data_IF_013749491717
#
_entry.id   IF_013749491717
#
_cell.length_a   1.000
_cell.length_b   1.000
_cell.length_c   1.000
_cell.angle_alpha   90.00
_cell.angle_beta   90.00
_cell.angle_gamma   90.00
#
_symmetry.space_group_name_H-M   'P 1'
#
loop_
_entity.id
_entity.type
_entity.pdbx_description
1 polymer ?
#
# COMPACT_ATOMS: atom_id res chain seq x y z
N UNK A 1 -12.54 -8.95 17.12
CA UNK A 1 -11.83 -8.85 15.60
C UNK A 1 -12.74 -9.20 14.39
N UNK A 2 -12.85 -8.13 13.73
CA UNK A 2 -14.47 -7.90 13.39
C UNK A 2 -13.65 -9.30 12.15
N UNK A 3 -12.64 -9.34 11.30
CA UNK A 3 -12.18 -9.48 10.17
C UNK A 3 -12.17 -11.57 10.41
N UNK A 4 -11.53 -11.74 11.22
CA UNK A 4 -11.22 -13.04 11.61
C UNK A 4 -12.66 -13.97 11.86
N UNK A 5 -13.45 -13.58 12.40
CA UNK A 5 -14.98 -14.01 12.29
C UNK A 5 -15.32 -14.06 11.34
N UNK A 6 -14.92 -13.24 10.18
CA UNK A 6 -16.01 -13.04 8.57
C UNK A 6 -15.18 -13.89 7.84
N UNK A 7 -14.40 -14.75 8.48
CA UNK A 7 -13.60 -15.76 7.37
C UNK A 7 -12.12 -15.41 6.35
N UNK A 8 -12.10 -14.13 7.48
CA UNK A 8 -10.66 -13.68 7.10
C UNK A 8 -9.07 -14.73 7.39
N UNK A 9 -8.68 -15.29 6.61
CA UNK A 9 -7.27 -16.53 6.97
C UNK A 9 -6.39 -15.53 7.11
N UNK A 10 -6.02 -15.47 8.19
CA UNK A 10 -5.18 -14.83 8.96
C UNK A 10 -3.31 -15.80 8.80
N UNK A 11 -3.25 -16.87 8.28
CA UNK A 11 -2.40 -17.44 7.90
C UNK A 11 -1.87 -17.83 6.49
N UNK A 12 -2.89 -17.04 5.77
CA UNK A 12 -2.04 -16.74 4.43
C UNK A 12 -1.13 -15.14 4.12
N UNK A 13 -0.09 -15.57 3.71
CA UNK A 13 0.58 -14.53 3.31
C UNK A 13 -0.32 -13.38 2.10
N UNK A 14 -0.28 -12.04 2.35
CA UNK A 14 -1.21 -11.07 1.40
C UNK A 14 -0.11 -9.61 1.82
N UNK A 15 -0.32 -9.27 0.80
CA UNK A 15 -0.07 -8.25 -0.05
C UNK A 15 -1.08 -7.06 0.21
N UNK A 16 -0.63 -6.28 1.49
CA UNK A 16 -1.07 -4.61 1.73
C UNK A 16 -0.57 -3.39 1.00
N UNK A 17 -1.87 -2.79 0.26
CA UNK A 17 -1.33 -1.81 -0.39
C UNK A 17 -2.29 -0.74 0.04
N UNK A 18 -1.42 -0.01 0.89
CA UNK A 18 -1.91 1.58 2.03
C UNK A 18 -1.26 2.57 1.56
N UNK A 19 -1.85 3.76 2.06
CA UNK A 19 -1.51 5.36 1.94
C UNK A 19 -0.08 5.32 2.99
N UNK A 20 0.30 4.53 3.58
CA UNK A 20 1.13 5.31 4.30
C UNK A 20 0.38 5.48 5.87
N UNK A 21 -0.60 5.07 6.45
CA UNK A 21 -1.14 5.99 7.46
C UNK A 21 -0.88 4.68 8.38
N UNK A 22 -0.03 5.44 9.58
CA UNK A 22 0.87 4.96 10.66
C UNK A 22 0.02 3.86 11.60
N UNK A 23 -1.46 4.08 12.03
CA UNK A 23 -2.38 3.12 12.51
C UNK A 23 -2.78 2.01 11.71
N UNK A 24 -3.05 2.17 10.38
CA UNK A 24 -3.30 0.98 9.58
C UNK A 24 -2.46 0.10 9.11
N UNK A 25 -1.06 0.58 9.08
CA UNK A 25 0.00 -0.23 8.94
C UNK A 25 0.20 -1.01 10.22
N UNK A 26 0.11 -0.68 11.81
CA UNK A 26 0.58 -0.76 13.20
C UNK A 26 -0.58 -2.36 13.03
N UNK A 27 -2.12 -1.91 12.62
CA UNK A 27 -2.96 -3.17 13.04
C UNK A 27 -2.77 -3.80 12.00
N UNK A 28 -2.58 -3.78 10.93
CA UNK A 28 -2.03 -4.92 9.65
C UNK A 28 -0.51 -6.04 10.56
N UNK A 29 0.32 -5.23 10.77
CA UNK A 29 1.42 -6.03 10.97
C UNK A 29 1.15 -6.78 12.68
N UNK A 30 0.42 -5.85 13.61
CA UNK A 30 0.22 -7.07 14.54
C UNK A 30 -1.11 -7.83 14.31
N UNK A 31 -1.74 -7.86 13.18
CA UNK A 31 -2.86 -8.70 13.00
C UNK A 31 -2.37 -10.06 12.67
N UNK A 32 -1.56 -9.95 11.02
CA UNK A 32 -0.58 -10.76 10.45
C UNK A 32 0.53 -11.15 10.70
N UNK A 33 1.08 -9.74 11.30
CA UNK A 33 2.84 -10.16 11.59
C UNK A 33 3.69 -10.26 10.32
N UNK A 34 4.47 -11.31 10.31
CA UNK A 34 5.45 -11.42 8.80
C UNK A 34 4.73 -11.93 8.00
N UNK A 35 3.36 -12.29 8.00
CA UNK A 35 2.71 -12.34 6.57
C UNK A 35 1.94 -11.19 6.19
N UNK A 36 2.30 -10.35 6.69
CA UNK A 36 1.93 -9.10 6.28
C UNK A 36 2.38 -8.46 5.25
N UNK A 37 2.60 -8.49 3.80
CA UNK A 37 3.58 -7.62 2.87
C UNK A 37 3.33 -6.64 2.52
N UNK A 38 3.82 -5.36 2.94
CA UNK A 38 3.04 -3.74 2.46
C UNK A 38 3.52 -3.07 1.59
N UNK A 39 2.72 -3.13 0.84
CA UNK A 39 3.22 -1.73 -0.42
C UNK A 39 2.66 -0.56 -0.16
N UNK A 40 3.64 0.31 0.38
CA UNK A 40 2.96 1.85 0.50
C UNK A 40 2.82 2.36 -0.70
N UNK A 41 1.79 3.27 -1.21
CA UNK A 41 1.23 4.26 -2.16
C UNK A 41 2.29 4.79 -2.51
N UNK A 42 2.78 4.58 -3.86
CA UNK A 42 3.77 5.74 -4.73
C UNK A 42 3.34 6.74 -5.04
N UNK A 43 1.97 7.01 -4.98
CA UNK A 43 1.39 8.40 -5.70
C UNK A 43 1.84 8.99 -3.96
N UNK A 44 0.74 8.65 -3.02
CA UNK A 44 1.27 9.23 -2.18
C UNK A 44 2.35 9.41 -0.86
N UNK A 45 3.40 8.43 -1.44
CA UNK A 45 4.48 9.07 -1.13
C UNK A 45 5.25 10.16 -1.94
N UNK A 46 4.89 10.17 -3.18
CA UNK A 46 5.76 11.12 -4.23
C UNK A 46 4.93 12.45 -3.97
N UNK A 47 3.35 12.84 -3.48
CA UNK A 47 3.13 13.93 -2.90
C UNK A 47 3.66 14.27 -1.77
N UNK A 48 3.63 13.27 -0.29
CA UNK A 48 4.22 13.57 0.90
C UNK A 48 5.52 14.06 0.61
N UNK A 49 6.52 13.48 -0.01
CA UNK A 49 7.94 14.16 -0.47
C UNK A 49 7.74 15.41 -1.06
N UNK A 50 6.88 15.83 -2.22
CA UNK A 50 6.33 17.37 -2.99
C UNK A 50 6.16 18.57 -1.94
N UNK A 51 5.39 17.85 -0.65
CA UNK A 51 5.02 18.97 -0.13
C UNK A 51 5.96 19.51 0.85
N UNK A 52 7.26 19.24 0.69
CA UNK A 52 8.25 19.69 1.36
C UNK A 52 9.15 20.78 0.56
N UNK A 53 9.33 20.27 -0.88
CA UNK A 53 9.92 21.02 -2.10
C UNK A 53 9.06 22.23 -2.10
N UNK A 54 10.40 23.25 -2.71
CA UNK A 54 9.79 24.83 -3.23
C UNK A 54 9.42 24.15 -4.37
N UNK A 55 8.64 25.13 -5.23
CA UNK A 55 7.70 25.41 -6.48
C UNK A 55 8.71 25.49 -7.61
N UNK A 56 9.52 25.42 -7.21
CA UNK A 56 10.51 25.83 -8.21
C UNK A 56 11.06 24.43 -8.47
N UNK A 57 11.63 23.49 -7.74
CA UNK A 57 12.21 22.39 -7.67
C UNK A 57 11.35 21.10 -7.47
N UNK A 58 10.05 21.24 -7.42
CA UNK A 58 8.70 20.02 -7.80
C UNK A 58 8.88 18.90 -8.75
N UNK A 59 9.28 19.80 -9.87
CA UNK A 59 9.21 19.41 -11.24
C UNK A 59 10.40 18.60 -11.41
N UNK A 60 11.63 18.97 -11.21
CA UNK A 60 12.83 17.88 -11.01
C UNK A 60 12.77 17.14 -10.41
N UNK A 61 11.94 16.79 -8.79
CA UNK A 61 11.99 16.05 -8.19
C UNK A 61 11.41 15.66 -8.54
N UNK A 62 10.11 15.49 -8.88
CA UNK A 62 9.14 14.40 -9.40
C UNK A 62 9.22 13.62 -10.57
N UNK A 63 9.90 14.24 -11.26
CA UNK A 63 10.73 13.75 -12.46
C UNK A 63 11.66 12.33 -12.00
N UNK A 64 12.25 12.77 -11.30
CA UNK A 64 13.51 11.68 -10.81
C UNK A 64 12.83 11.15 -9.55
N UNK A 65 11.38 11.37 -9.12
CA UNK A 65 10.77 10.31 -8.16
C UNK A 65 10.14 9.27 -9.23
N UNK A 66 9.60 9.55 -9.71
CA UNK A 66 9.02 8.89 -11.19
C UNK A 66 9.53 7.87 -11.98
N UNK A 67 11.00 8.55 -11.98
CA UNK A 67 11.70 8.11 -13.51
C UNK A 67 12.36 6.54 -12.21
N UNK A 68 12.70 6.60 -11.19
CA UNK A 68 12.87 5.51 -10.15
C UNK A 68 11.96 4.37 -9.41
N UNK A 69 10.87 5.05 -9.83
CA UNK A 69 9.68 3.98 -9.64
C UNK A 69 9.65 3.48 -10.81
N UNK A 70 9.68 4.00 -12.12
CA UNK A 70 9.11 2.97 -13.64
C UNK A 70 10.36 1.91 -13.44
N UNK A 71 11.86 2.48 -12.89
CA UNK A 71 12.66 1.38 -13.52
C UNK A 71 11.95 -0.40 -12.57
N UNK A 72 12.70 -1.34 -13.74
CA UNK A 72 11.68 -2.78 -13.14
C UNK A 72 12.49 -3.60 -12.27
N UNK A 73 13.29 -3.21 -12.23
CA UNK A 73 14.76 -3.83 -11.50
C UNK A 73 15.11 -3.01 -9.61
N UNK A 74 14.29 -4.04 -9.08
CA UNK A 74 14.25 -3.76 -7.51
C UNK A 74 15.46 -3.11 -7.02
N UNK A 75 17.07 -3.88 -7.20
CA UNK A 75 17.58 -3.00 -6.79
C UNK A 75 18.31 -1.06 -7.56
N UNK A 76 18.10 -1.43 -8.87
CA UNK A 76 18.37 -0.19 -9.55
C UNK A 76 17.14 1.19 -9.49
N UNK A 77 16.26 0.58 -8.76
CA UNK A 77 15.06 1.46 -8.25
C UNK A 77 15.13 2.10 -7.24
N UNK A 78 15.63 0.81 -5.73
CA UNK A 78 16.61 1.27 -4.72
C UNK A 78 17.61 2.28 -4.29
N UNK A 79 18.49 2.00 -5.38
CA UNK A 79 19.80 2.87 -5.68
C UNK A 79 19.65 4.01 -6.24
N UNK A 80 18.48 4.31 -7.13
CA UNK A 80 17.53 5.66 -7.76
C UNK A 80 17.26 6.47 -6.07
N UNK A 81 16.94 6.01 -5.62
CA UNK A 81 15.75 6.65 -4.89
C UNK A 81 16.79 6.72 -3.45
N UNK A 82 17.72 6.36 -3.25
CA UNK A 82 18.67 6.45 -2.03
C UNK A 82 19.36 7.66 -2.41
N UNK A 83 19.96 7.70 -4.46
CA UNK A 83 20.58 8.92 -4.64
C UNK A 83 19.78 10.03 -4.71
N UNK A 84 18.58 10.10 -5.07
CA UNK A 84 17.89 11.26 -4.59
C UNK A 84 17.43 11.40 -3.33
N UNK A 85 17.79 10.51 -2.59
CA UNK A 85 17.88 11.20 -0.70
C UNK A 85 18.25 11.72 -0.44
N UNK A 86 19.85 11.11 -0.75
CA UNK A 86 20.95 12.20 -0.66
C UNK A 86 21.17 13.50 -1.53
N UNK A 87 20.74 13.59 -2.52
CA UNK A 87 20.41 15.00 -2.83
C UNK A 87 19.35 16.00 -2.32
N UNK A 88 18.24 15.61 -1.72
CA UNK A 88 17.21 16.00 -1.20
C UNK A 88 17.60 16.40 0.76
N UNK A 89 18.86 15.18 1.24
CA UNK A 89 19.40 16.08 2.24
C UNK A 89 20.38 16.96 2.44
N UNK A 90 20.33 17.46 1.41
CA UNK A 90 21.36 19.15 0.84
C UNK A 90 20.16 20.40 0.71
N UNK A 91 19.34 19.67 -0.52
CA UNK A 91 18.48 20.89 -0.68
C UNK A 91 17.17 20.90 0.76
N UNK A 92 16.23 19.51 1.16
CA UNK A 92 15.71 19.79 2.31
C UNK A 92 15.17 18.36 3.12
N UNK A 93 16.23 18.64 3.85
CA UNK A 93 15.76 17.20 4.78
C UNK A 93 14.57 16.85 5.67
N UNK A 94 13.43 17.57 5.52
CA UNK A 94 12.35 17.43 5.20
C UNK A 94 11.64 16.45 4.50
N UNK A 95 12.27 16.81 3.36
CA UNK A 95 11.88 16.32 2.37
C UNK A 95 12.67 14.92 2.16
N UNK A 96 14.07 14.87 2.72
CA UNK A 96 14.61 13.48 1.95
C UNK A 96 14.01 12.60 3.45
N UNK A 97 13.85 13.27 4.80
CA UNK A 97 13.04 12.22 6.05
C UNK A 97 11.28 11.69 5.40
N UNK A 98 10.98 12.74 5.01
CA UNK A 98 9.64 11.99 4.23
C UNK A 98 10.08 10.65 2.97
N UNK A 99 10.64 10.92 2.44
CA UNK A 99 11.25 9.55 1.12
C UNK A 99 11.23 8.73 1.78
N UNK A 100 12.42 8.79 3.38
CA UNK A 100 13.44 7.36 3.64
C UNK A 100 12.29 7.13 4.71
N UNK A 101 11.46 7.43 4.63
CA UNK A 101 10.06 6.74 5.97
C UNK A 101 9.64 5.82 4.88
N UNK A 102 9.65 4.52 5.50
CA UNK A 102 9.05 3.41 4.69
C UNK A 102 9.30 3.28 3.30
N UNK A 103 10.72 3.87 2.33
CA UNK A 103 11.03 3.22 1.61
C UNK A 103 10.87 2.40 0.71
N UNK A 104 11.36 1.47 1.92
CA UNK A 104 11.66 -0.19 1.08
C UNK A 104 10.02 -0.59 1.17
N UNK A 105 9.22 -0.27 1.93
CA UNK A 105 7.39 -0.45 1.40
C UNK A 105 6.80 -0.50 0.45
N UNK A 106 7.66 1.03 -0.40
CA UNK A 106 7.37 1.22 -1.60
C UNK A 106 7.59 0.55 -2.88
N UNK A 107 8.59 -0.13 -2.69
CA UNK A 107 9.50 -0.79 -3.32
C UNK A 107 8.96 -2.37 -3.53
N UNK A 108 7.67 -2.89 -2.46
CA UNK A 108 7.94 -4.63 -2.63
C UNK A 108 6.72 -4.74 -3.42
N UNK A 109 6.84 -4.22 -4.07
CA UNK A 109 5.83 -4.54 -5.94
C UNK A 109 7.47 -5.27 -6.82
N UNK A 110 8.58 -4.16 -6.75
CA UNK A 110 9.22 -4.61 -7.48
C UNK A 110 10.07 -5.92 -6.94
N UNK A 111 10.39 -5.94 -5.54
CA UNK A 111 10.59 -6.99 -4.82
C UNK A 111 10.44 -8.31 -5.43
N UNK A 112 9.09 -8.21 -5.04
CA UNK A 112 7.95 -9.05 -5.99
C UNK A 112 8.28 -9.83 -7.35
N UNK A 113 8.69 -8.85 -8.23
CA UNK A 113 9.09 -9.46 -9.14
C UNK A 113 7.73 -9.18 -10.27
N UNK A 114 6.85 -8.25 -9.87
CA UNK A 114 5.87 -7.81 -10.68
C UNK A 114 5.72 -7.40 -12.05
N UNK A 115 5.28 -8.09 -12.75
CA UNK A 115 5.01 -7.46 -14.40
C UNK A 115 4.49 -6.51 -14.62
N UNK A 116 4.78 -5.14 -15.03
CA UNK A 116 4.87 -4.31 -15.45
C UNK A 116 3.26 -3.59 -15.45
N UNK A 117 2.08 -4.34 -15.67
CA UNK A 117 1.01 -4.21 -16.05
C UNK A 117 0.21 -3.88 -14.47
N UNK A 118 0.85 -5.24 -13.75
CA UNK A 118 0.14 -5.44 -12.71
C UNK A 118 0.89 -4.54 -11.37
N UNK A 119 2.51 -4.61 -11.89
CA UNK A 119 3.42 -3.45 -10.96
C UNK A 119 2.56 -1.88 -10.37
N UNK A 120 1.94 -1.43 -11.69
CA UNK A 120 1.43 -0.27 -11.92
C UNK A 120 0.21 -0.33 -10.78
N UNK A 121 -0.43 -0.69 -11.12
CA UNK A 121 -1.95 -1.01 -10.47
C UNK A 121 -1.60 -1.26 -8.58
N UNK A 122 -0.86 -1.83 -8.44
CA UNK A 122 -0.36 -2.35 -6.96
C UNK A 122 0.41 -1.51 -5.99
N UNK A 123 0.88 -0.39 -7.33
CA UNK A 123 2.15 0.23 -6.62
C UNK A 123 1.21 1.93 -6.13
N UNK A 124 0.16 1.53 -6.17
CA UNK A 124 -0.92 2.60 -5.95
C UNK A 124 -2.57 2.61 -4.95
N UNK A 125 -2.89 3.02 -4.15
CA UNK A 125 -4.00 2.79 -3.76
C UNK A 125 -5.40 3.35 -4.49
N UNK A 126 -4.79 3.68 -6.17
CA UNK A 126 -6.02 4.49 -6.53
C UNK A 126 -7.53 3.32 -6.85
N UNK A 127 -7.72 2.28 -6.91
CA UNK A 127 -8.42 1.45 -7.28
C UNK A 127 -9.44 1.61 -6.33
N UNK A 128 -8.83 1.62 -4.90
CA UNK A 128 -9.85 1.66 -3.82
C UNK A 128 -10.35 3.15 -3.43
N UNK A 129 -9.42 4.12 -3.79
CA UNK A 129 -9.49 5.83 -4.02
C UNK A 129 -11.05 5.71 -4.41
N UNK A 130 -10.83 5.29 -5.89
CA UNK A 130 -12.09 5.20 -7.00
C UNK A 130 -13.17 4.58 -6.54
N UNK A 131 -13.30 3.34 -6.07
CA UNK A 131 -14.21 3.20 -5.02
C UNK A 131 -15.00 4.13 -4.08
N UNK A 132 -14.07 4.59 -3.27
CA UNK A 132 -14.32 5.30 -2.48
C UNK A 132 -14.59 6.66 -2.54
N UNK A 133 -14.58 7.21 -3.69
CA UNK A 133 -14.84 8.38 -4.52
C UNK A 133 -16.34 8.70 -4.85
N UNK A 134 -17.15 7.15 -5.33
CA UNK A 134 -18.18 7.34 -5.62
C UNK A 134 -19.28 7.21 -4.68
N UNK A 135 -18.82 6.22 -3.55
CA UNK A 135 -19.20 6.33 -2.14
C UNK A 135 -19.70 7.80 -1.52
N UNK A 136 -18.47 8.28 -1.63
CA UNK A 136 -18.05 9.73 -1.31
C UNK A 136 -19.67 10.34 -1.85
N UNK A 137 -20.07 10.29 -3.07
CA UNK A 137 -20.59 10.46 -4.22
C UNK A 137 -22.16 10.29 -3.87
N UNK A 138 -22.32 9.21 -3.31
CA UNK A 138 -23.65 8.79 -3.21
C UNK A 138 -24.07 9.63 -1.48
N UNK A 139 -22.87 9.75 -0.40
CA UNK A 139 -23.44 9.85 0.59
C UNK A 139 -23.34 11.43 1.12
N UNK A 140 -22.67 12.30 -0.24
CA UNK A 140 -22.57 13.46 0.19
C UNK A 140 -24.05 14.45 0.36
N UNK A 141 -25.20 14.13 0.26
CA UNK A 141 -26.60 14.88 0.57
C UNK A 141 -26.74 14.46 2.42
N UNK A 142 -25.97 13.60 2.87
CA UNK A 142 -25.73 13.06 4.14
C UNK A 142 -25.53 14.34 5.25
N UNK A 143 -25.93 15.11 5.33
CA UNK A 143 -25.85 16.48 6.40
C UNK A 143 -25.22 16.01 7.64
N UNK A 144 -25.92 14.67 8.83
CA UNK A 144 -25.94 14.48 9.54
C UNK A 144 -25.58 13.03 9.62
N UNK A 145 -25.22 12.65 10.52
CA UNK A 145 -24.64 10.73 10.60
C UNK A 145 -25.41 10.70 11.56
N UNK A 146 -26.94 9.70 12.30
CA UNK A 146 -27.07 9.06 13.62
C UNK A 146 -26.46 8.13 13.72
N UNK A 147 -26.82 7.45 14.79
CA UNK A 147 -26.31 6.67 15.63
C UNK A 147 -26.53 5.15 14.80
N UNK A 148 -26.13 4.46 15.47
CA UNK A 148 -26.81 2.94 14.80
C UNK A 148 -26.12 2.76 13.27
N UNK A 149 -26.27 1.59 12.75
CA UNK A 149 -26.64 1.19 11.23
C UNK A 149 -26.34 2.01 10.39
N UNK A 150 -27.03 3.88 10.50
CA UNK A 150 -27.21 4.42 9.46
C UNK A 150 -25.66 4.65 8.91
N UNK A 151 -24.28 4.31 8.87
CA UNK A 151 -23.52 4.95 8.16
C UNK A 151 -22.98 3.42 7.42
N UNK A 152 -22.95 2.28 8.17
CA UNK A 152 -23.04 1.13 7.39
C UNK A 152 -23.91 0.77 6.52
N UNK A 153 -25.20 1.10 6.26
CA UNK A 153 -25.86 1.15 5.33
C UNK A 153 -25.65 2.05 4.28
N UNK A 154 -25.55 3.31 4.31
CA UNK A 154 -25.28 4.16 3.33
C UNK A 154 -23.49 3.99 3.00
N UNK A 155 -22.90 3.57 3.79
CA UNK A 155 -21.48 3.07 2.52
C UNK A 155 -21.49 1.91 2.11
N UNK A 156 -22.16 0.66 2.56
CA UNK A 156 -22.77 -0.33 2.07
C UNK A 156 -23.38 -0.10 0.54
N UNK A 157 -24.64 0.29 0.70
CA UNK A 157 -25.44 1.08 -0.67
C UNK A 157 -24.12 1.90 -1.77
N UNK A 158 -23.25 2.39 -1.19
CA UNK A 158 -22.32 3.35 -2.23
C UNK A 158 -21.35 2.22 -2.62
N UNK A 159 -21.00 1.26 -2.09
CA UNK A 159 -20.21 0.30 -2.45
C UNK A 159 -20.80 -0.84 -3.41
N UNK A 160 -22.16 -0.91 -3.17
CA UNK A 160 -23.04 -1.38 -4.22
C UNK A 160 -23.13 -0.81 -5.26
N UNK A 161 -23.36 0.41 -5.32
CA UNK A 161 -23.30 1.00 -6.66
C UNK A 161 -22.08 1.16 -7.26
N UNK A 162 -21.06 1.36 -6.61
CA UNK A 162 -19.74 1.28 -7.41
C UNK A 162 -19.42 -0.01 -7.85
N UNK A 163 -19.92 -1.04 -7.30
CA UNK A 163 -19.23 -2.26 -7.62
C UNK A 163 -20.02 -2.25 -9.39
N UNK A 164 -21.17 -1.32 -9.38
CA UNK A 164 -21.44 -1.76 -11.09
C UNK A 164 -20.73 -0.85 -11.83
N UNK A 165 -20.02 -0.38 -11.27
CA UNK A 165 -18.94 0.35 -12.31
C UNK A 165 -17.54 0.12 -11.99
N UNK A 166 -17.18 -1.14 -11.07
CA UNK A 166 -15.58 -1.56 -11.45
C UNK A 166 -15.74 -2.27 -12.80
N UNK A 167 -14.44 -2.00 -13.51
CA UNK A 167 -13.82 -2.21 -14.20
C UNK A 167 -12.90 -3.38 -14.27
N UNK A 168 -11.84 -4.39 -14.35
CA UNK A 168 -10.76 -5.02 -14.49
C UNK A 168 -9.49 -4.43 -14.65
N UNK A 169 -9.31 -4.53 -13.64
CA UNK A 169 -7.78 -3.46 -13.29
C UNK A 169 -6.83 -4.04 -14.68
N UNK A 170 -5.37 -3.08 -14.87
CA UNK A 170 -4.69 -3.38 -15.30
C UNK A 170 -3.62 -4.44 -15.01
N UNK A 171 -3.28 -5.37 -15.61
CA UNK A 171 -2.81 -6.78 -15.34
C UNK A 171 -3.81 -7.81 -14.61
N UNK A 172 -4.66 -7.87 -14.80
CA UNK A 172 -5.78 -8.74 -14.32
C UNK A 172 -4.99 -10.03 -14.25
N UNK A 173 -4.82 -10.39 -15.91
CA UNK A 173 -4.22 -11.91 -16.29
C UNK A 173 -3.12 -12.20 -15.61
N UNK A 174 -2.14 -11.29 -14.53
CA UNK A 174 -0.75 -11.31 -14.53
C UNK A 174 -0.99 -11.98 -12.50
N UNK A 175 -2.65 -11.79 -12.16
CA UNK A 175 -2.66 -12.24 -10.36
C UNK A 175 -2.18 -13.53 -10.67
N UNK A 176 -2.38 -14.37 -11.43
CA UNK A 176 -1.34 -15.55 -10.75
C UNK A 176 -0.39 -15.72 -10.36
N UNK A 177 0.79 -14.88 -11.28
CA UNK A 177 2.17 -14.33 -10.70
C UNK A 177 2.40 -13.84 -9.43
N UNK A 178 1.07 -13.21 -9.26
CA UNK A 178 1.22 -12.88 -7.56
C UNK A 178 1.05 -13.63 -6.48
N UNK A 179 -0.12 -14.35 -7.06
CA UNK A 179 -0.46 -15.67 -6.11
C UNK A 179 0.52 -16.71 -6.20
N UNK A 180 1.42 -17.35 -6.86
CA UNK A 180 2.40 -18.03 -6.32
C UNK A 180 3.78 -17.24 -6.03
N UNK A 181 4.04 -15.83 -6.41
CA UNK A 181 5.07 -14.84 -5.63
C UNK A 181 4.50 -15.06 -3.50
N UNK A 182 3.83 -14.82 -3.71
CA UNK A 182 2.92 -15.25 -1.96
C UNK A 182 2.89 -16.49 -1.58
N UNK A 183 2.68 -17.84 -2.55
CA UNK A 183 2.94 -18.94 -1.94
C UNK A 183 4.13 -19.47 -1.77
N UNK A 184 5.08 -18.82 -2.21
CA UNK A 184 6.72 -19.57 -2.30
C UNK A 184 7.16 -18.52 -1.37
N UNK A 185 6.55 -17.50 -0.70
CA UNK A 185 7.26 -16.63 0.66
C UNK A 185 6.67 -17.33 1.78
N UNK A 186 7.23 -18.24 2.38
CA UNK A 186 7.12 -19.14 3.37
C UNK A 186 7.43 -18.08 4.77
N UNK A 187 6.37 -17.75 5.37
CA UNK A 187 6.57 -17.20 6.89
C UNK A 187 7.64 -18.17 7.67
N UNK A 188 8.50 -17.58 8.23
CA UNK A 188 9.42 -18.23 8.91
C UNK A 188 8.92 -19.11 9.52
N UNK A 189 9.47 -20.52 10.23
CA UNK A 189 8.44 -21.40 10.74
C UNK A 189 8.50 -20.60 12.25
N UNK A 190 7.35 -21.47 12.72
CA UNK A 190 7.09 -21.16 14.09
C UNK A 190 8.59 -21.85 14.54
N UNK A 191 9.32 -21.04 15.52
CA UNK A 191 9.89 -21.48 16.27
C UNK A 191 8.96 -22.39 17.41
N UNK A 192 8.76 -23.46 17.58
CA UNK A 192 8.39 -24.24 18.78
C UNK A 192 9.19 -24.48 19.67
N UNK A 193 8.44 -23.25 20.74
CA UNK A 193 9.03 -23.49 22.25
C UNK A 193 8.80 -24.71 22.80
N UNK A 194 9.81 -25.34 22.65
CA UNK A 194 9.70 -26.76 23.80
C UNK A 194 9.76 -26.25 24.69
N UNK A 195 8.61 -26.46 26.22
CA UNK A 195 8.78 -26.28 27.13
C UNK A 195 9.06 -27.48 27.12
N UNK A 196 10.89 -27.33 27.90
CA UNK A 196 11.43 -28.16 28.66
C UNK A 196 10.52 -28.72 30.05
N UNK A 197 9.73 -29.40 30.70
CA UNK A 197 9.46 -29.59 31.69
C UNK A 197 10.22 -30.05 32.61
N UNK A 198 10.40 -28.89 33.83
CA UNK A 198 12.01 -29.25 34.42
C UNK A 198 10.64 -30.59 35.84
N UNK A 199 11.65 -31.61 35.98
CA UNK A 199 11.08 -32.21 36.94
C UNK A 199 11.45 -31.84 38.10
#
# INVERSE_FOLDING_TARGET
MLFRSRGLDVDRMRLWVIDGGKALRKAIVQTFGQRALIQRCQVHKRRNVLDHVTADDRPIVAKKLNAAYALEDYAAAKQALDGLHRELMHLNPSAARSLAEGLEETLTVHRLHMPPQLRMTLASTNVIESAFSIVETVCRNVKRWHGGDQRERWVGSGLLIAEKQFHRIRGHKQIPVLMRALETMKPPGKKVVTRTKAS
#
